data_IF_814824856396
#
_entry.id   IF_814824856396
#
_cell.length_a   1.000
_cell.length_b   1.000
_cell.length_c   1.000
_cell.angle_alpha   90.00
_cell.angle_beta   90.00
_cell.angle_gamma   90.00
#
_symmetry.space_group_name_H-M   'P 1'
#
loop_
_entity.id
_entity.type
_entity.pdbx_description
1 polymer ?
#
# COMPACT_ATOMS: atom_id res chain seq x y z
N UNK A 1 28.28 -4.98 -5.63
CA UNK A 1 27.81 -4.46 -6.16
C UNK A 1 26.69 -5.17 -7.21
N UNK A 2 25.50 -4.75 -7.44
CA UNK A 2 24.52 -5.75 -8.43
C UNK A 2 24.32 -4.50 -9.16
N UNK A 3 23.87 -4.75 -10.53
CA UNK A 3 22.84 -4.06 -11.28
C UNK A 3 21.23 -4.17 -10.74
N UNK A 4 20.58 -3.37 -10.63
CA UNK A 4 19.27 -4.21 -10.27
C UNK A 4 18.37 -3.17 -10.94
N UNK A 5 16.97 -3.67 -12.08
CA UNK A 5 16.40 -2.86 -12.99
C UNK A 5 15.38 -3.02 -12.25
N UNK A 6 13.97 -1.90 -12.61
CA UNK A 6 12.63 -2.05 -11.92
C UNK A 6 11.66 -2.00 -12.91
N UNK A 7 10.70 -2.42 -12.87
CA UNK A 7 9.74 -1.47 -13.63
C UNK A 7 8.85 -0.50 -12.81
N UNK A 8 9.17 0.17 -13.41
CA UNK A 8 9.07 2.03 -13.08
C UNK A 8 8.40 2.48 -13.06
N UNK A 9 6.53 2.06 -13.95
CA UNK A 9 6.00 2.08 -14.63
C UNK A 9 4.64 3.51 -13.98
N UNK A 10 4.54 2.12 -12.70
CA UNK A 10 3.85 2.98 -11.18
C UNK A 10 4.50 3.46 -10.61
N UNK A 11 5.27 4.15 -10.25
CA UNK A 11 7.01 4.83 -9.92
C UNK A 11 6.45 6.44 -10.57
N UNK A 12 6.42 5.52 -11.71
CA UNK A 12 6.53 7.48 -12.93
C UNK A 12 5.11 8.04 -12.80
N UNK A 13 3.82 7.37 -13.07
CA UNK A 13 2.71 7.46 -13.18
C UNK A 13 1.33 7.52 -12.82
N UNK A 14 1.65 7.27 -11.09
CA UNK A 14 0.89 6.72 -10.58
C UNK A 14 0.95 7.15 -8.92
N UNK A 15 0.15 8.31 -8.55
CA UNK A 15 -0.01 8.73 -7.10
C UNK A 15 -0.46 7.73 -6.23
N UNK A 16 -1.40 6.74 -6.48
CA UNK A 16 -1.80 6.30 -5.80
C UNK A 16 -0.78 4.52 -4.53
N UNK A 17 -1.65 4.00 -3.88
CA UNK A 17 -0.16 3.17 -3.30
C UNK A 17 0.82 2.54 -3.74
N UNK A 18 0.32 2.33 -5.35
CA UNK A 18 1.30 0.94 -5.76
C UNK A 18 2.26 2.19 -6.61
N UNK A 19 1.89 3.28 -6.91
CA UNK A 19 3.26 4.48 -7.39
C UNK A 19 4.05 4.73 -5.65
N UNK A 20 3.27 4.78 -4.91
CA UNK A 20 3.91 5.10 -3.30
C UNK A 20 5.00 4.27 -3.14
N UNK A 21 4.13 2.85 -3.16
CA UNK A 21 5.17 2.04 -3.01
C UNK A 21 6.78 1.66 -3.95
N UNK A 22 6.54 2.13 -4.92
CA UNK A 22 7.40 1.67 -6.04
C UNK A 22 8.36 2.76 -5.58
N UNK A 23 7.86 4.44 -5.63
CA UNK A 23 9.18 4.85 -4.88
C UNK A 23 9.67 5.13 -3.85
N UNK A 24 8.88 4.28 -2.61
CA UNK A 24 9.85 4.12 -1.70
C UNK A 24 10.77 2.83 -1.43
N UNK A 25 10.51 1.94 -2.67
CA UNK A 25 11.10 0.51 -2.71
C UNK A 25 12.25 1.27 -3.45
N UNK A 26 12.43 2.17 -4.67
CA UNK A 26 13.45 2.62 -5.17
C UNK A 26 14.16 3.79 -4.50
N UNK A 27 13.92 4.57 -3.46
CA UNK A 27 14.19 5.75 -2.89
C UNK A 27 15.28 4.65 -1.55
N UNK A 28 14.40 3.46 -0.67
CA UNK A 28 15.43 3.37 0.10
C UNK A 28 16.53 2.47 -0.23
N UNK A 29 16.25 1.76 -1.16
CA UNK A 29 17.00 0.97 -1.82
C UNK A 29 18.58 2.17 -2.21
N UNK A 30 18.20 3.65 -3.03
CA UNK A 30 19.66 4.35 -3.22
C UNK A 30 19.81 4.75 -2.25
N UNK A 31 19.42 5.22 -0.76
CA UNK A 31 19.58 5.46 -0.17
C UNK A 31 20.55 4.71 0.96
N UNK A 32 20.14 3.04 1.27
CA UNK A 32 21.02 2.36 1.73
C UNK A 32 21.59 1.48 1.52
N UNK A 33 21.79 1.13 -0.14
CA UNK A 33 23.10 0.62 -1.17
C UNK A 33 23.34 1.56 -1.96
N UNK A 34 23.60 2.51 -1.74
CA UNK A 34 24.32 3.40 -2.38
C UNK A 34 25.06 3.03 -4.02
N UNK A 35 26.60 1.70 -3.86
CA UNK A 35 27.62 1.27 -4.27
C UNK A 35 26.61 0.04 -5.37
N UNK A 36 25.32 0.23 -5.60
CA UNK A 36 24.60 -0.50 -6.43
C UNK A 36 23.92 0.13 -7.45
N UNK A 37 24.17 -0.22 -8.86
CA UNK A 37 23.68 0.56 -10.19
C UNK A 37 22.02 0.28 -10.53
N UNK A 38 21.63 1.47 -10.05
CA UNK A 38 20.05 1.04 -10.71
C UNK A 38 19.17 1.63 -12.20
N UNK A 39 18.15 0.76 -12.63
CA UNK A 39 18.03 0.82 -13.64
C UNK A 39 16.10 1.41 -13.78
N UNK A 40 15.51 2.37 -13.68
CA UNK A 40 13.95 2.27 -14.20
C UNK A 40 13.44 2.15 -15.43
N UNK A 41 12.73 0.85 -15.66
CA UNK A 41 12.20 0.71 -17.07
C UNK A 41 10.84 1.61 -16.78
N UNK A 42 10.50 2.65 -17.89
CA UNK A 42 9.36 3.19 -18.10
C UNK A 42 8.77 3.11 -19.05
N UNK A 43 7.40 2.94 -19.49
CA UNK A 43 7.15 3.08 -21.05
C UNK A 43 7.06 4.04 -21.59
N UNK A 44 6.84 5.32 -20.69
CA UNK A 44 5.99 6.26 -21.53
C UNK A 44 7.05 7.73 -21.18
N UNK A 45 7.71 8.42 -21.67
CA UNK A 45 9.03 9.53 -21.37
C UNK A 45 7.91 10.64 -21.07
N UNK A 46 6.82 10.94 -21.77
CA UNK A 46 5.69 11.75 -21.24
C UNK A 46 5.41 11.99 -20.39
N UNK A 47 4.99 10.92 -19.23
CA UNK A 47 4.15 10.83 -18.41
C UNK A 47 5.84 10.61 -16.92
N UNK A 48 6.18 11.15 -16.28
CA UNK A 48 7.45 11.19 -15.24
C UNK A 48 7.48 11.75 -14.11
N UNK A 49 6.00 12.47 -14.40
CA UNK A 49 5.42 13.58 -13.38
C UNK A 49 5.56 13.30 -11.92
N UNK A 50 5.62 11.73 -11.25
CA UNK A 50 5.39 11.21 -9.82
C UNK A 50 6.94 10.86 -10.24
N UNK A 51 7.90 10.94 -10.67
CA UNK A 51 9.98 10.09 -10.72
C UNK A 51 10.57 11.34 -10.20
N UNK A 52 9.94 12.39 -10.13
CA UNK A 52 10.68 13.55 -9.90
C UNK A 52 10.85 13.43 -8.81
N UNK A 53 9.85 13.29 -7.64
CA UNK A 53 9.77 13.14 -6.40
C UNK A 53 10.62 11.86 -5.65
N UNK A 54 11.13 11.09 -6.52
CA UNK A 54 12.55 10.45 -6.03
C UNK A 54 13.64 11.32 -6.08
N UNK A 55 14.21 11.07 -4.63
CA UNK A 55 15.99 11.91 -4.33
C UNK A 55 16.82 11.26 -4.92
N UNK A 56 17.53 12.06 -5.14
CA UNK A 56 19.30 11.59 -6.04
C UNK A 56 18.66 10.88 -8.15
N UNK A 57 17.95 11.51 -8.32
CA UNK A 57 17.34 10.91 -9.51
C UNK A 57 18.46 10.87 -10.13
N UNK A 58 19.68 11.47 -10.26
CA UNK A 58 20.65 11.62 -11.19
C UNK A 58 21.45 10.30 -10.59
N UNK A 59 21.06 9.37 -9.71
CA UNK A 59 21.85 8.43 -9.09
C UNK A 59 21.45 6.90 -10.25
N UNK A 60 20.33 7.33 -10.76
CA UNK A 60 19.59 6.04 -11.25
C UNK A 60 18.93 6.52 -12.84
N UNK A 61 19.91 5.32 -13.36
CA UNK A 61 19.52 5.43 -14.97
C UNK A 61 18.02 5.16 -15.47
N UNK A 62 16.87 6.26 -16.24
CA UNK A 62 16.01 5.75 -16.56
C UNK A 62 16.43 5.29 -18.34
N UNK A 63 15.71 4.24 -18.76
CA UNK A 63 15.15 3.73 -19.62
C UNK A 63 13.93 3.66 -20.50
N UNK A 64 13.48 3.91 -21.74
CA UNK A 64 12.24 4.01 -22.34
C UNK A 64 12.53 3.06 -23.36
N UNK A 65 11.44 2.67 -24.26
CA UNK A 65 11.30 1.99 -25.41
C UNK A 65 12.03 2.74 -26.42
N UNK A 66 13.07 2.02 -26.87
CA UNK A 66 14.01 3.01 -28.12
C UNK A 66 13.47 2.61 -29.70
N UNK A 67 12.83 1.51 -29.98
CA UNK A 67 12.27 1.39 -31.45
C UNK A 67 11.59 1.94 -31.30
N UNK A 68 10.91 2.33 -32.71
CA UNK A 68 9.50 3.04 -32.85
C UNK A 68 8.20 2.01 -33.20
N UNK A 69 8.36 1.06 -32.94
CA UNK A 69 7.64 -0.19 -32.82
C UNK A 69 6.69 -0.11 -31.28
N UNK A 70 7.99 0.02 -30.29
CA UNK A 70 7.92 -0.22 -29.06
C UNK A 70 7.44 1.25 -28.23
N UNK A 71 7.57 2.57 -28.84
CA UNK A 71 7.44 3.59 -28.41
C UNK A 71 5.81 3.74 -28.93
N UNK A 72 5.09 2.94 -30.01
CA UNK A 72 3.64 2.98 -30.43
C UNK A 72 2.92 2.03 -29.60
N UNK A 73 3.86 1.14 -29.30
CA UNK A 73 3.18 0.10 -28.44
C UNK A 73 3.62 -0.37 -26.61
N UNK A 74 3.86 0.92 -26.43
CA UNK A 74 4.50 0.86 -24.77
C UNK A 74 3.96 -0.14 -24.02
N UNK A 75 2.49 -1.12 -23.96
CA UNK A 75 1.95 -1.70 -23.22
C UNK A 75 2.52 -3.13 -23.44
N UNK A 76 2.79 -3.41 -25.06
CA UNK A 76 3.06 -5.00 -25.54
C UNK A 76 4.86 -4.53 -25.00
N UNK A 77 5.34 -3.71 -25.13
CA UNK A 77 7.19 -3.22 -24.44
C UNK A 77 7.03 -3.65 -23.12
N UNK A 78 6.23 -3.31 -22.21
CA UNK A 78 6.39 -3.65 -20.92
C UNK A 78 5.91 -5.04 -20.58
N UNK A 79 5.33 -6.02 -21.91
CA UNK A 79 4.73 -6.82 -21.37
C UNK A 79 5.80 -8.19 -21.80
N UNK A 80 6.46 -8.30 -22.96
CA UNK A 80 7.30 -8.79 -24.15
C UNK A 80 8.80 -8.14 -24.44
N UNK A 81 8.79 -6.74 -24.89
CA UNK A 81 9.95 -5.99 -25.64
C UNK A 81 11.01 -5.40 -24.61
N UNK A 82 10.84 -5.12 -23.30
CA UNK A 82 11.69 -4.95 -22.40
C UNK A 82 12.80 -6.07 -22.00
N UNK A 83 12.40 -7.10 -22.15
CA UNK A 83 13.44 -8.37 -21.29
C UNK A 83 14.95 -7.88 -22.73
N UNK A 84 14.68 -7.65 -24.17
CA UNK A 84 16.01 -7.42 -24.87
C UNK A 84 16.78 -6.45 -24.00
N UNK A 85 15.98 -5.07 -23.60
CA UNK A 85 16.71 -4.10 -23.09
C UNK A 85 17.29 -4.38 -21.61
N UNK A 86 16.57 -5.36 -20.81
CA UNK A 86 16.97 -5.71 -19.77
C UNK A 86 18.35 -6.74 -19.69
N UNK A 87 18.32 -6.84 -20.52
CA UNK A 87 19.51 -8.15 -21.42
C UNK A 87 20.54 -7.25 -21.46
N UNK A 88 20.31 -6.40 -22.14
CA UNK A 88 21.60 -5.53 -22.97
C UNK A 88 22.15 -4.60 -22.04
N UNK A 89 21.08 -4.08 -20.93
CA UNK A 89 21.88 -3.19 -20.18
C UNK A 89 22.54 -4.36 -18.86
N UNK A 90 22.73 -5.88 -18.93
CA UNK A 90 23.11 -6.69 -18.11
C UNK A 90 22.93 -6.53 -16.80
N UNK A 91 21.33 -6.79 -16.63
CA UNK A 91 20.71 -6.60 -15.05
C UNK A 91 21.01 -8.13 -14.64
N UNK A 92 21.42 -7.81 -13.25
CA UNK A 92 21.43 -8.74 -12.12
C UNK A 92 20.30 -9.52 -12.14
N UNK A 93 19.26 -8.52 -11.60
CA UNK A 93 18.00 -9.07 -10.73
C UNK A 93 17.04 -7.89 -11.26
N UNK A 94 16.20 -8.24 -11.67
CA UNK A 94 14.95 -7.53 -12.39
C UNK A 94 13.97 -7.62 -11.30
N UNK A 95 13.17 -6.32 -10.63
CA UNK A 95 11.85 -6.29 -9.29
C UNK A 95 10.80 -5.76 -10.41
N UNK A 96 9.61 -6.57 -10.34
CA UNK A 96 8.07 -6.29 -10.59
C UNK A 96 7.52 -5.44 -9.69
N UNK A 97 7.66 -4.38 -9.44
CA UNK A 97 7.34 -3.58 -8.36
C UNK A 97 5.77 -3.70 -8.26
N UNK A 98 4.59 -3.91 -9.20
CA UNK A 98 3.22 -3.92 -9.24
C UNK A 98 2.56 -5.06 -10.09
N UNK A 99 2.60 -5.99 -9.00
CA UNK A 99 2.08 -7.51 -9.62
C UNK A 99 2.26 -8.27 -10.83
N UNK A 100 3.17 -7.70 -11.73
CA UNK A 100 3.57 -8.17 -12.67
C UNK A 100 5.21 -8.02 -13.56
N UNK A 101 5.51 -9.07 -13.96
CA UNK A 101 6.84 -9.60 -15.09
C UNK A 101 6.46 -9.51 -16.13
N UNK A 102 7.62 -9.37 -17.65
CA UNK A 102 7.42 -9.32 -18.21
C UNK A 102 6.86 -11.18 -18.38
N UNK A 103 6.00 -11.15 -19.69
CA UNK A 103 5.75 -12.77 -19.54
C UNK A 103 7.12 -13.52 -20.21
N UNK A 104 7.57 -13.28 -21.05
CA UNK A 104 9.32 -13.68 -21.24
C UNK A 104 10.51 -13.36 -20.43
N UNK A 105 9.84 -13.01 -19.25
CA UNK A 105 11.10 -12.34 -18.09
C UNK A 105 12.55 -13.58 -18.07
N UNK A 106 12.14 -14.69 -18.34
CA UNK A 106 13.65 -15.82 -18.36
C UNK A 106 14.13 -15.60 -19.68
N UNK A 107 13.96 -15.18 -20.34
CA UNK A 107 14.78 -15.18 -21.85
C UNK A 107 15.74 -13.52 -21.54
N UNK A 108 15.57 -12.68 -20.57
CA UNK A 108 16.42 -11.68 -20.11
C UNK A 108 18.05 -12.10 -19.52
N UNK A 109 17.97 -13.60 -19.41
CA UNK A 109 19.23 -13.64 -18.78
C UNK A 109 19.34 -12.91 -16.68
N UNK A 110 18.58 -12.66 -16.39
CA UNK A 110 18.56 -12.34 -15.34
C UNK A 110 17.85 -12.93 -14.22
N UNK A 111 18.31 -12.49 -12.82
CA UNK A 111 17.24 -13.03 -12.01
C UNK A 111 16.06 -12.03 -11.57
N UNK A 112 14.79 -12.71 -11.36
CA UNK A 112 13.86 -12.12 -11.20
C UNK A 112 13.17 -12.31 -10.43
N UNK A 113 12.13 -11.17 -9.51
CA UNK A 113 11.89 -10.74 -8.46
C UNK A 113 10.21 -10.04 -8.44
N UNK A 114 9.12 -10.15 -8.04
CA UNK A 114 7.67 -9.80 -8.12
C UNK A 114 7.03 -9.24 -7.00
N UNK A 115 6.43 -8.39 -6.57
CA UNK A 115 5.93 -7.95 -5.50
C UNK A 115 4.44 -8.30 -6.00
N UNK A 116 4.01 -8.89 -4.85
CA UNK A 116 2.15 -8.89 -5.32
C UNK A 116 1.67 -8.13 -4.19
N UNK A 117 0.96 -7.19 -4.49
CA UNK A 117 0.09 -6.32 -3.42
C UNK A 117 -0.86 -7.03 -2.90
N UNK A 118 -1.96 -7.77 -3.19
CA UNK A 118 -3.44 -7.83 -3.54
C UNK A 118 -3.63 -9.08 -4.25
N UNK A 119 -4.85 -10.04 -3.79
CA UNK A 119 -5.08 -10.83 -4.87
C UNK A 119 -6.95 -10.57 -4.68
N UNK A 120 -7.64 -9.28 -4.32
CA UNK A 120 -8.70 -9.02 -3.83
C UNK A 120 -9.81 -9.33 -5.13
N UNK A 121 -9.12 -9.18 -6.14
CA UNK A 121 -10.21 -9.67 -7.49
C UNK A 121 -10.41 -10.91 -7.34
N UNK A 122 -10.29 -12.07 -6.80
CA UNK A 122 -10.30 -13.06 -6.67
C UNK A 122 -11.33 -13.32 -5.03
N UNK A 123 -10.95 -13.16 -4.24
CA UNK A 123 -11.81 -12.98 -2.95
C UNK A 123 -13.12 -12.72 -3.09
N UNK A 124 -12.71 -11.11 -3.64
CA UNK A 124 -13.91 -10.45 -3.86
C UNK A 124 -14.58 -9.87 -5.07
N UNK A 125 -14.48 -11.12 -6.56
CA UNK A 125 -14.93 -10.90 -7.67
C UNK A 125 -16.07 -9.86 -8.15
N UNK A 126 -17.00 -9.48 -7.39
CA UNK A 126 -17.99 -9.07 -7.81
C UNK A 126 -17.64 -7.34 -7.53
N UNK A 127 -16.79 -7.05 -7.24
CA UNK A 127 -15.65 -5.20 -7.36
C UNK A 127 -14.86 -5.42 -8.83
N UNK A 128 -14.41 -6.40 -9.16
CA UNK A 128 -13.61 -6.12 -10.89
C UNK A 128 -14.80 -6.77 -11.75
N UNK A 129 -14.62 -5.90 -13.03
CA UNK A 129 -15.31 -6.24 -14.03
C UNK A 129 -14.63 -7.79 -14.64
N UNK A 130 -15.34 -8.69 -15.07
CA UNK A 130 -14.88 -10.00 -15.42
C UNK A 130 -13.82 -10.02 -16.09
N UNK A 131 -13.74 -9.23 -17.75
CA UNK A 131 -12.76 -9.66 -18.59
C UNK A 131 -11.79 -8.77 -17.95
N UNK A 132 -11.30 -7.91 -16.93
CA UNK A 132 -10.64 -7.40 -15.86
C UNK A 132 -9.89 -8.47 -15.11
N UNK A 133 -10.61 -9.22 -14.13
CA UNK A 133 -10.10 -10.02 -13.62
C UNK A 133 -9.56 -11.71 -13.95
N UNK A 134 -10.11 -11.71 -15.07
CA UNK A 134 -9.39 -12.81 -16.17
C UNK A 134 -7.94 -12.43 -16.51
N UNK A 135 -7.99 -10.81 -16.91
CA UNK A 135 -5.96 -10.71 -17.04
C UNK A 135 -5.67 -10.44 -16.13
N UNK A 136 -5.92 -9.99 -15.07
CA UNK A 136 -5.27 -9.83 -13.76
C UNK A 136 -4.79 -11.41 -13.19
N UNK A 137 -5.57 -12.19 -13.09
CA UNK A 137 -5.03 -13.36 -12.87
C UNK A 137 -4.37 -14.40 -13.42
N UNK A 138 -4.48 -13.61 -15.31
CA UNK A 138 -3.78 -14.32 -15.90
C UNK A 138 -1.51 -13.89 -15.71
N UNK A 139 -2.02 -12.62 -15.37
CA UNK A 139 -0.68 -11.52 -15.52
C UNK A 139 0.08 -12.29 -14.09
N UNK A 140 -0.62 -12.05 -13.16
CA UNK A 140 -0.05 -12.41 -11.88
C UNK A 140 0.43 -14.01 -11.20
N UNK A 141 -0.47 -15.12 -11.95
CA UNK A 141 -0.12 -16.19 -11.81
C UNK A 141 1.04 -16.28 -12.47
N UNK A 142 1.16 -16.09 -13.70
CA UNK A 142 2.18 -15.75 -14.70
C UNK A 142 3.91 -15.28 -13.94
N UNK A 143 3.64 -13.70 -13.83
CA UNK A 143 4.51 -13.53 -12.52
C UNK A 143 5.31 -13.92 -11.82
N UNK A 144 4.42 -14.78 -10.77
CA UNK A 144 4.40 -15.84 -9.68
C UNK A 144 5.34 -16.87 -10.14
N UNK A 145 4.76 -17.25 -11.17
CA UNK A 145 5.54 -18.96 -11.34
C UNK A 145 6.52 -18.46 -12.56
N UNK A 146 6.46 -17.05 -12.72
CA UNK A 146 8.02 -17.12 -13.57
C UNK A 146 9.35 -16.65 -13.35
N UNK A 147 8.78 -15.81 -11.77
CA UNK A 147 9.84 -15.19 -10.62
C UNK A 147 11.04 -16.05 -10.23
N UNK A 148 12.28 -16.13 -9.82
CA UNK A 148 13.01 -16.28 -8.67
C UNK A 148 12.59 -16.52 -7.55
N UNK A 149 12.12 -15.20 -7.17
CA UNK A 149 11.24 -14.89 -5.83
C UNK A 149 10.10 -14.09 -5.95
N UNK A 150 9.31 -14.37 -5.04
CA UNK A 150 7.75 -13.81 -5.02
C UNK A 150 8.28 -12.86 -3.48
N UNK A 151 7.70 -11.88 -3.40
CA UNK A 151 7.31 -10.90 -2.46
C UNK A 151 6.14 -10.72 -2.05
N UNK A 152 4.91 -10.87 -1.34
CA UNK A 152 3.80 -10.53 -0.52
C UNK A 152 4.34 -9.81 0.60
N UNK A 153 3.34 -8.66 0.33
CA UNK A 153 3.39 -7.31 1.45
C UNK A 153 2.74 -7.63 2.42
N UNK A 154 2.41 -8.90 2.99
CA UNK A 154 1.75 -9.45 4.10
C UNK A 154 1.56 -10.98 3.99
N UNK A 155 1.46 -11.13 5.54
CA UNK A 155 1.50 -12.85 5.19
C UNK A 155 -0.03 -13.22 4.93
N UNK A 156 -1.04 -12.50 4.70
CA UNK A 156 -2.57 -12.71 4.61
C UNK A 156 -2.15 -12.46 2.93
N UNK A 157 -1.40 -11.58 2.37
CA UNK A 157 -1.03 -11.88 0.76
C UNK A 157 -0.30 -13.46 0.28
N UNK A 158 0.88 -13.72 1.13
CA UNK A 158 1.15 -14.52 0.78
C UNK A 158 0.62 -15.77 1.17
N UNK A 159 -0.38 -16.10 2.14
CA UNK A 159 -1.18 -17.17 2.01
C UNK A 159 -2.45 -17.40 0.99
N UNK A 160 -2.92 -15.91 0.72
CA UNK A 160 -3.63 -15.89 -0.84
C UNK A 160 -3.10 -16.34 -1.76
N UNK A 161 -1.66 -16.33 -2.34
CA UNK A 161 -0.20 -16.17 -3.47
C UNK A 161 -0.44 -18.15 -2.94
N UNK A 162 -0.13 -18.63 -1.86
CA UNK A 162 -0.26 -20.12 -1.71
C UNK A 162 -1.48 -20.66 -2.33
N UNK A 163 -2.97 -20.31 -1.60
CA UNK A 163 -3.88 -20.87 -2.01
C UNK A 163 -4.65 -20.52 -3.10
N UNK A 164 -4.24 -19.60 -4.17
CA UNK A 164 -5.23 -19.56 -5.43
C UNK A 164 -4.14 -19.56 -6.13
N UNK A 165 -2.56 -19.73 -6.08
CA UNK A 165 -1.80 -20.02 -7.42
C UNK A 165 -1.07 -21.19 -7.27
N UNK A 166 -1.23 -21.57 -6.18
CA UNK A 166 -0.14 -23.16 -5.85
C UNK A 166 1.04 -22.60 -5.70
N UNK A 167 1.50 -21.70 -5.38
CA UNK A 167 2.80 -21.14 -4.93
C UNK A 167 4.13 -21.93 -3.94
N UNK A 168 5.41 -22.41 -4.03
CA UNK A 168 6.00 -23.27 -3.36
C UNK A 168 5.95 -22.20 -2.21
N UNK A 169 5.63 -22.23 -0.67
CA UNK A 169 6.04 -21.27 0.09
C UNK A 169 7.36 -21.04 0.31
N UNK A 170 8.52 -21.76 -0.07
CA UNK A 170 9.74 -21.57 0.09
C UNK A 170 10.23 -20.26 -0.73
N UNK A 171 9.39 -20.13 -2.40
CA UNK A 171 9.43 -18.99 -2.85
C UNK A 171 9.18 -17.64 -2.80
N UNK A 172 7.87 -17.59 -1.57
CA UNK A 172 7.71 -16.46 -1.33
C UNK A 172 7.94 -16.23 0.10
N UNK A 173 8.52 -14.72 0.09
CA UNK A 173 9.38 -13.68 1.20
C UNK A 173 8.09 -12.92 1.59
N UNK A 174 8.03 -12.50 2.68
CA UNK A 174 6.85 -11.68 3.33
C UNK A 174 7.70 -10.15 3.47
N UNK A 175 8.12 -9.00 2.83
CA UNK A 175 8.78 -8.05 2.65
C UNK A 175 7.60 -6.76 2.60
N UNK A 176 6.68 -6.21 4.47
CA UNK A 176 5.67 -5.30 4.90
C UNK A 176 6.31 -4.04 4.21
N UNK A 177 5.30 -3.18 3.86
CA UNK A 177 5.15 -1.75 3.61
C UNK A 177 5.16 -0.92 4.73
N UNK A 178 6.05 0.45 4.48
CA UNK A 178 6.19 1.21 5.07
C UNK A 178 5.32 2.41 5.12
N UNK A 179 5.01 3.44 5.90
CA UNK A 179 4.31 4.48 5.52
C UNK A 179 5.33 5.65 5.32
N UNK A 180 5.05 7.14 4.30
CA UNK A 180 5.88 8.08 4.45
C UNK A 180 6.04 8.12 6.05
N UNK A 181 7.34 9.19 6.37
CA UNK A 181 8.22 9.41 7.51
C UNK A 181 7.59 10.45 7.89
N UNK A 182 6.65 11.73 6.67
CA UNK A 182 5.89 12.68 7.40
C UNK A 182 4.92 12.46 8.74
N UNK A 183 4.43 11.36 8.87
CA UNK A 183 3.20 10.71 9.50
C UNK A 183 3.73 10.86 11.20
N UNK A 184 5.04 10.56 11.31
CA UNK A 184 5.94 10.50 12.48
C UNK A 184 6.38 11.91 12.77
N UNK A 185 6.36 12.72 12.35
CA UNK A 185 6.84 13.81 12.44
C UNK A 185 5.76 14.74 13.42
N UNK A 186 6.37 15.32 14.19
CA UNK A 186 5.22 16.38 15.31
C UNK A 186 5.22 17.18 13.95
N UNK A 187 3.51 18.06 14.74
CA UNK A 187 3.09 19.14 14.65
C UNK A 187 3.04 20.96 14.71
N UNK A 188 3.19 21.89 14.55
CA UNK A 188 3.05 22.81 15.29
C UNK A 188 1.83 22.88 15.61
N UNK A 189 1.00 23.79 16.92
CA UNK A 189 -0.27 23.98 17.12
C UNK A 189 -0.64 24.70 16.01
N UNK A 190 0.37 26.19 15.62
CA UNK A 190 0.11 27.11 14.55
C UNK A 190 -0.42 26.51 13.09
N UNK A 191 -0.53 25.20 12.94
CA UNK A 191 -0.09 24.58 11.43
C UNK A 191 -1.02 23.77 11.69
N UNK A 192 -1.34 23.30 13.21
CA UNK A 192 -2.89 22.40 13.36
C UNK A 192 -4.16 23.24 13.19
N UNK A 193 -3.96 24.91 13.72
CA UNK A 193 -5.01 25.66 13.78
C UNK A 193 -5.26 26.01 12.22
N UNK A 194 -4.16 26.35 11.31
CA UNK A 194 -4.74 26.54 10.35
C UNK A 194 -5.29 25.49 9.27
N UNK A 195 -4.42 24.47 9.47
CA UNK A 195 -5.54 23.18 8.92
C UNK A 195 -6.47 23.02 9.20
N UNK A 196 -7.13 22.93 10.45
CA UNK A 196 -8.04 22.59 11.39
C UNK A 196 -9.20 23.85 11.04
N UNK A 197 -8.73 25.22 10.98
CA UNK A 197 -9.57 26.34 9.78
C UNK A 197 -9.52 26.29 8.37
N UNK A 198 -8.86 26.10 7.35
CA UNK A 198 -9.16 25.71 6.44
C UNK A 198 -9.85 24.67 6.12
N UNK A 199 -9.70 23.35 6.60
CA UNK A 199 -10.95 22.08 6.50
C UNK A 199 -12.52 22.26 7.05
N UNK A 200 -12.08 23.10 8.09
CA UNK A 200 -13.67 23.42 9.02
C UNK A 200 -13.88 22.28 9.77
N UNK A 201 -12.79 21.85 10.59
CA UNK A 201 -12.84 20.59 11.13
C UNK A 201 -13.28 20.41 12.93
N UNK A 202 -14.38 19.29 12.79
CA UNK A 202 -14.73 19.49 14.09
C UNK A 202 -14.04 19.74 15.54
N UNK A 203 -13.69 19.90 16.80
CA UNK A 203 -12.66 19.13 17.98
C UNK A 203 -12.24 18.23 18.24
N UNK A 204 -13.37 17.34 18.10
CA UNK A 204 -13.24 16.10 18.40
C UNK A 204 -14.02 15.02 16.88
N UNK A 205 -13.05 14.02 16.62
CA UNK A 205 -13.72 13.21 15.50
C UNK A 205 -13.03 12.03 15.43
N UNK A 206 -13.68 11.19 14.81
CA UNK A 206 -13.41 9.99 14.23
C UNK A 206 -12.64 10.27 12.58
N UNK A 207 -11.73 9.85 12.53
CA UNK A 207 -10.85 10.66 10.94
C UNK A 207 -10.86 8.60 10.19
N UNK A 208 -11.46 9.10 8.76
CA UNK A 208 -11.49 8.16 7.99
C UNK A 208 -10.43 8.75 6.75
N UNK A 209 -9.76 7.70 5.87
CA UNK A 209 -8.52 8.22 4.77
C UNK A 209 -8.88 6.75 4.15
N UNK A 210 -8.95 6.94 2.61
CA UNK A 210 -9.33 6.02 1.74
C UNK A 210 -10.27 6.39 0.75
N UNK A 211 -10.08 5.79 -0.81
CA UNK A 211 -11.52 5.76 -1.42
C UNK A 211 -12.75 5.41 -0.72
N UNK A 212 -13.58 5.96 -1.44
CA UNK A 212 -15.00 5.53 -0.56
C UNK A 212 -15.87 4.66 -1.23
N UNK A 213 -15.40 2.96 -1.29
CA UNK A 213 -15.68 1.94 -2.20
C UNK A 213 -16.56 0.87 -0.88
N UNK A 214 -17.21 0.45 -1.72
CA UNK A 214 -17.95 -0.79 -0.73
C UNK A 214 -17.03 -1.75 0.16
N UNK A 215 -15.97 -2.11 -0.53
CA UNK A 215 -14.72 -2.99 -0.16
C UNK A 215 -14.63 -2.17 1.25
N UNK A 216 -14.33 -1.12 1.18
CA UNK A 216 -13.58 -0.16 2.19
C UNK A 216 -14.79 0.15 3.41
N UNK A 217 -15.95 -0.44 3.09
CA UNK A 217 -16.89 -0.49 4.39
C UNK A 217 -17.06 0.30 5.23
N UNK A 218 -17.09 1.73 4.88
CA UNK A 218 -17.36 3.03 5.22
C UNK A 218 -18.90 3.12 6.09
N UNK A 219 -19.68 2.50 5.54
CA UNK A 219 -21.11 2.60 5.91
C UNK A 219 -21.22 1.64 7.31
N UNK A 220 -20.35 0.61 7.54
CA UNK A 220 -19.78 0.06 9.11
C UNK A 220 -19.76 1.31 10.29
N UNK A 221 -19.06 2.13 9.49
CA UNK A 221 -18.10 3.12 10.84
C UNK A 221 -19.67 3.92 10.91
N UNK A 222 -20.50 4.37 9.87
CA UNK A 222 -21.21 5.44 9.84
C UNK A 222 -22.38 4.77 10.71
N UNK A 223 -22.69 3.52 10.71
CA UNK A 223 -24.08 2.57 11.12
C UNK A 223 -23.94 3.01 12.98
N UNK A 224 -22.58 2.56 12.72
CA UNK A 224 -22.08 2.50 14.36
C UNK A 224 -22.09 3.88 15.04
N UNK A 225 -21.92 5.35 14.45
CA UNK A 225 -22.12 6.26 14.90
C UNK A 225 -23.25 6.69 14.72
N UNK A 226 -24.24 6.26 14.44
CA UNK A 226 -25.69 5.68 14.43
C UNK A 226 -26.09 5.26 15.67
N UNK A 227 -26.22 4.20 15.80
CA UNK A 227 -25.96 3.75 17.32
C UNK A 227 -25.50 4.71 18.47
N UNK A 228 -24.59 4.73 18.44
CA UNK A 228 -24.33 5.88 19.42
C UNK A 228 -24.80 7.17 19.57
N UNK A 229 -25.25 7.66 18.25
CA UNK A 229 -25.99 8.96 18.68
C UNK A 229 -27.45 8.57 19.38
N UNK A 230 -28.63 7.40 18.91
CA UNK A 230 -29.42 6.83 19.73
C UNK A 230 -29.40 6.70 21.21
N UNK A 231 -28.33 6.00 21.42
CA UNK A 231 -27.48 6.60 22.94
C UNK A 231 -27.03 7.31 23.55
N UNK A 232 -27.52 8.71 22.92
CA UNK A 232 -27.30 10.29 22.99
C UNK A 232 -25.53 10.77 23.29
N UNK A 233 -24.83 10.15 22.46
CA UNK A 233 -23.30 10.52 22.12
C UNK A 233 -23.24 10.87 20.73
N UNK A 234 -23.24 11.90 20.40
CA UNK A 234 -23.00 12.95 19.05
C UNK A 234 -21.20 12.39 19.26
N UNK A 235 -21.09 11.72 18.15
CA UNK A 235 -19.39 11.47 17.76
C UNK A 235 -19.11 12.05 15.95
N UNK A 236 -18.65 12.65 15.83
CA UNK A 236 -18.12 13.41 14.38
C UNK A 236 -17.38 12.57 13.63
N UNK A 237 -17.28 11.92 12.52
CA UNK A 237 -16.75 11.19 11.40
C UNK A 237 -16.33 12.27 9.87
N UNK A 238 -14.78 12.41 9.96
CA UNK A 238 -14.69 13.40 8.98
C UNK A 238 -13.77 12.46 7.98
N UNK A 239 -14.16 12.26 6.95
CA UNK A 239 -13.85 11.24 6.00
C UNK A 239 -12.99 12.12 4.58
N UNK A 240 -11.81 11.44 4.91
CA UNK A 240 -11.21 11.98 3.43
C UNK A 240 -10.84 10.82 2.21
N UNK A 241 -11.42 11.66 1.26
CA UNK A 241 -11.08 10.65 0.03
C UNK A 241 -11.97 10.41 -1.22
N UNK A 242 -11.80 9.71 -1.97
CA UNK A 242 -12.28 10.19 -3.35
C UNK A 242 -13.46 9.30 -3.23
N UNK A 243 -14.97 10.22 -3.73
CA UNK A 243 -15.98 9.99 -4.07
C UNK A 243 -16.09 9.10 -5.50
N UNK A 244 -17.23 8.06 -4.74
CA UNK A 244 -17.63 6.70 -5.94
C UNK A 244 -19.13 7.00 -5.85
N UNK A 245 -19.80 6.19 -6.14
CA UNK A 245 -21.43 5.87 -6.15
C UNK A 245 -21.69 5.42 -4.75
N UNK A 246 -20.44 4.66 -4.33
CA UNK A 246 -21.55 4.00 -3.18
C UNK A 246 -21.31 4.95 -1.80
N UNK A 247 -20.82 6.36 -2.26
CA UNK A 247 -20.72 7.26 -1.22
C UNK A 247 -22.13 7.75 -0.88
N UNK A 248 -23.15 7.94 -2.24
CA UNK A 248 -24.55 8.22 -2.08
C UNK A 248 -25.66 7.25 -1.13
N UNK A 249 -24.81 5.89 -1.20
CA UNK A 249 -25.85 5.10 0.35
C UNK A 249 -25.33 5.85 1.72
N UNK A 250 -24.10 5.67 1.34
CA UNK A 250 -23.47 5.90 2.41
C UNK A 250 -24.07 7.27 3.48
N UNK A 251 -24.15 8.40 2.66
CA UNK A 251 -25.08 9.71 2.94
C UNK A 251 -26.48 9.77 3.17
N UNK A 252 -26.94 8.54 2.30
CA UNK A 252 -28.66 8.67 2.15
C UNK A 252 -28.86 7.76 3.77
N UNK A 253 -27.83 6.66 3.90
CA UNK A 253 -28.02 6.69 5.27
C UNK A 253 -28.02 7.31 6.57
N UNK A 254 -27.09 8.36 6.67
CA UNK A 254 -26.47 8.84 7.55
C UNK A 254 -28.09 10.18 7.53
N UNK A 255 -28.50 10.57 6.05
CA UNK A 255 -29.36 11.49 5.76
C UNK A 255 -30.85 10.85 6.79
N UNK A 256 -31.16 9.29 6.25
CA UNK A 256 -32.15 9.15 6.77
C UNK A 256 -32.43 8.31 8.20
N UNK A 257 -30.77 8.59 9.14
CA UNK A 257 -30.80 8.42 10.35
C UNK A 257 -30.62 9.67 11.53
N UNK A 258 -30.61 10.72 10.58
CA UNK A 258 -31.20 12.07 11.23
C UNK A 258 -29.20 12.91 11.96
N UNK A 259 -28.23 11.78 11.36
CA UNK A 259 -27.12 12.45 11.80
C UNK A 259 -25.92 13.35 10.46
N UNK A 260 -26.51 13.62 9.39
CA UNK A 260 -25.94 14.47 8.12
C UNK A 260 -25.29 15.59 9.07
N UNK A 261 -25.61 16.06 9.89
CA UNK A 261 -24.58 17.05 10.82
C UNK A 261 -23.14 16.27 11.38
N UNK A 262 -23.10 15.10 11.65
CA UNK A 262 -21.67 14.52 12.48
C UNK A 262 -21.19 13.99 11.39
N UNK A 263 -21.47 14.14 9.86
CA UNK A 263 -20.86 13.24 8.76
C UNK A 263 -20.15 14.33 7.85
N UNK A 264 -18.74 14.59 7.89
CA UNK A 264 -18.18 15.54 6.95
C UNK A 264 -17.08 14.67 6.19
N UNK A 265 -17.43 14.82 4.79
CA UNK A 265 -17.31 14.70 3.36
C UNK A 265 -15.58 15.85 3.55
N UNK A 266 -14.86 15.25 3.31
CA UNK A 266 -13.71 16.31 3.17
C UNK A 266 -12.75 15.59 1.80
N UNK A 267 -12.92 16.05 0.07
CA UNK A 267 -12.64 15.69 -1.23
C UNK A 267 -11.14 16.40 -1.46
N UNK A 268 -9.96 16.09 -2.36
CA UNK A 268 -8.72 17.11 -2.54
C UNK A 268 -7.93 17.70 -1.35
N UNK A 269 -8.05 16.63 -0.28
CA UNK A 269 -7.05 17.25 0.67
C UNK A 269 -5.77 17.14 0.07
N UNK A 270 -4.93 18.13 0.29
CA UNK A 270 -3.52 18.15 0.08
C UNK A 270 -2.65 17.03 0.67
N UNK A 271 -1.92 16.38 -0.01
CA UNK A 271 -0.93 15.05 1.11
C UNK A 271 -0.45 15.98 2.15
N UNK A 272 0.14 17.39 2.24
CA UNK A 272 0.79 18.15 2.84
C UNK A 272 0.01 18.29 4.63
N UNK A 273 -1.53 18.68 3.97
CA UNK A 273 -2.42 18.57 5.07
C UNK A 273 -2.82 17.42 5.71
N UNK A 274 -2.50 16.16 4.91
CA UNK A 274 -3.06 14.76 5.60
C UNK A 274 -2.45 14.29 7.25
N UNK A 275 -1.31 14.31 7.39
CA UNK A 275 -0.09 14.17 8.23
C UNK A 275 -1.45 14.57 9.40
N UNK A 276 -1.60 15.94 9.42
CA UNK A 276 -2.21 16.93 10.56
C UNK A 276 -3.79 16.55 10.64
N UNK A 277 -4.38 15.69 9.92
CA UNK A 277 -5.85 14.80 10.19
C UNK A 277 -5.45 14.17 10.84
N UNK A 278 -4.11 12.93 10.82
CA UNK A 278 -3.66 12.21 11.72
C UNK A 278 -3.88 12.58 12.87
N UNK A 279 -3.17 14.24 13.43
CA UNK A 279 -2.41 14.38 14.51
C UNK A 279 -3.87 15.17 15.21
N UNK A 280 -5.15 15.57 14.78
CA UNK A 280 -5.95 15.93 15.41
C UNK A 280 -7.17 14.75 15.67
N UNK A 281 -7.54 14.49 15.20
CA UNK A 281 -8.31 13.32 14.95
C UNK A 281 -8.47 12.68 16.60
N UNK A 282 -9.62 11.87 17.01
CA UNK A 282 -9.04 11.33 18.39
C UNK A 282 -9.07 9.94 18.16
N UNK A 283 -9.72 9.31 17.21
CA UNK A 283 -9.24 7.65 16.60
C UNK A 283 -9.54 7.58 15.31
N UNK A 284 -8.68 6.85 14.55
CA UNK A 284 -8.79 6.25 13.34
C UNK A 284 -9.62 4.73 12.94
N UNK A 285 -10.66 4.96 11.94
CA UNK A 285 -11.63 3.74 11.83
C UNK A 285 -11.41 3.53 10.05
N UNK A 286 -10.76 2.33 10.12
CA UNK A 286 -10.83 1.49 8.92
C UNK A 286 -11.33 0.52 8.75
N UNK A 287 -12.91 0.44 8.38
CA UNK A 287 -13.67 -0.81 8.37
C UNK A 287 -13.47 -2.14 7.32
N UNK A 288 -11.90 -1.67 6.68
CA UNK A 288 -11.95 -2.08 5.38
C UNK A 288 -12.33 -3.86 5.54
N UNK A 289 -12.92 -4.55 4.61
CA UNK A 289 -13.06 -6.25 4.67
C UNK A 289 -12.10 -6.50 4.23
N UNK A 290 -11.32 -6.37 3.27
CA UNK A 290 -10.28 -6.41 3.06
C UNK A 290 -9.03 -5.53 2.17
N UNK A 291 -7.59 -5.61 2.25
CA UNK A 291 -6.58 -5.40 1.86
C UNK A 291 -5.45 -6.10 1.53
N UNK A 292 -4.74 -5.69 0.97
CA UNK A 292 -3.07 -6.34 1.05
C UNK A 292 -2.22 -6.16 1.82
N UNK A 293 -2.72 -5.03 2.75
CA UNK A 293 -1.49 -4.42 3.46
C UNK A 293 -2.36 -3.63 4.74
N UNK A 294 -2.68 -2.42 4.31
CA UNK A 294 -3.50 -1.09 5.71
C UNK A 294 -2.37 -0.40 5.43
N UNK A 295 -2.10 0.44 4.37
CA UNK A 295 -1.21 1.79 4.64
C UNK A 295 -1.68 2.96 5.86
N UNK A 296 -3.02 3.39 5.64
CA UNK A 296 -4.13 4.16 6.67
C UNK A 296 -3.94 3.48 7.72
N UNK A 297 -3.76 2.18 7.86
CA UNK A 297 -3.76 1.91 9.85
C UNK A 297 -2.43 1.99 10.00
N UNK A 298 -1.22 1.53 9.27
CA UNK A 298 0.46 2.47 9.66
C UNK A 298 0.03 3.28 9.94
N UNK A 299 -0.09 4.25 9.07
CA UNK A 299 -0.21 6.20 9.34
C UNK A 299 -0.61 6.51 10.72
N UNK A 300 -2.01 5.81 10.61
CA UNK A 300 -2.77 6.31 12.44
C UNK A 300 -1.79 5.80 13.51
N UNK A 301 -1.38 4.53 13.43
CA UNK A 301 -0.05 4.28 14.39
C UNK A 301 1.18 5.31 14.37
N UNK A 302 1.94 5.40 13.55
CA UNK A 302 2.65 6.18 13.33
C UNK A 302 2.35 7.53 13.48
N UNK A 303 1.44 8.01 13.08
CA UNK A 303 0.88 9.30 13.63
C UNK A 303 0.80 9.71 15.33
N UNK A 304 0.51 7.98 16.09
CA UNK A 304 0.43 8.43 17.70
C UNK A 304 -1.39 8.49 17.53
N UNK A 305 -2.13 8.30 16.57
CA UNK A 305 -3.50 8.45 16.55
C UNK A 305 -4.25 6.33 17.14
N UNK A 306 -4.72 6.51 17.95
CA UNK A 306 -5.58 5.03 17.86
C UNK A 306 -6.61 4.50 17.02
N UNK A 307 -5.82 3.37 16.55
CA UNK A 307 -6.67 2.90 15.18
C UNK A 307 -7.70 1.96 15.85
N UNK A 308 -8.93 1.83 14.88
CA UNK A 308 -10.02 0.14 15.00
C UNK A 308 -10.47 0.10 13.54
N UNK A 309 -9.88 -1.28 13.29
CA UNK A 309 -9.91 -1.77 11.53
C UNK A 309 -11.05 -3.44 11.75
N UNK A 310 -11.13 -3.83 10.90
CA UNK A 310 -11.95 -5.17 10.89
C UNK A 310 -10.68 -6.20 10.82
N UNK A 311 -11.06 -7.73 11.20
CA UNK A 311 -10.35 -8.49 11.22
C UNK A 311 -10.52 -9.50 10.21
N UNK A 312 -9.73 -10.38 9.32
CA UNK A 312 -9.96 -11.20 8.70
C UNK A 312 -9.48 -11.11 7.34
N UNK A 313 -7.66 -10.14 7.51
CA UNK A 313 -7.43 -9.29 6.46
C UNK A 313 -5.99 -9.18 6.91
N UNK A 314 -4.92 -8.56 6.46
CA UNK A 314 -3.90 -8.06 7.23
C UNK A 314 -3.67 -6.84 7.48
N UNK A 315 -5.43 -6.26 8.24
CA UNK A 315 -5.47 -4.74 8.92
C UNK A 315 -4.46 -5.12 10.01
N UNK A 316 -4.73 -6.32 10.66
CA UNK A 316 -3.99 -6.84 12.03
C UNK A 316 -2.19 -6.83 12.09
N UNK A 317 -1.78 -7.18 10.72
CA UNK A 317 -0.63 -7.08 10.83
C UNK A 317 -0.09 -5.36 10.44
N UNK A 318 -0.87 -5.04 10.07
CA UNK A 318 -0.11 -3.28 9.89
C UNK A 318 -0.98 -2.63 11.21
N UNK A 319 -1.80 -2.66 11.75
CA UNK A 319 -2.47 -1.79 12.97
C UNK A 319 -1.82 -2.37 14.02
N UNK A 320 -0.93 -3.52 14.25
CA UNK A 320 -0.44 -4.53 15.65
C UNK A 320 -1.38 -5.00 16.49
N UNK A 321 -0.95 -5.82 17.49
CA UNK A 321 -2.30 -5.96 18.21
C UNK A 321 -2.20 -5.02 19.38
N UNK A 322 -2.19 -3.86 19.07
CA UNK A 322 -2.70 -2.48 19.98
C UNK A 322 -3.74 -1.86 19.58
N UNK A 323 -4.40 -2.09 18.30
CA UNK A 323 -5.31 -1.71 17.71
C UNK A 323 -6.75 -2.55 17.66
N UNK A 324 -7.51 -1.57 17.85
CA UNK A 324 -8.70 -2.72 18.04
C UNK A 324 -9.24 -3.15 16.54
N UNK A 325 -10.17 -4.43 16.94
CA UNK A 325 -10.44 -4.85 15.44
C UNK A 325 -11.84 -5.83 15.53
N UNK A 326 -12.60 -5.14 14.82
CA UNK A 326 -14.29 -6.36 15.17
C UNK A 326 -14.74 -6.78 13.44
N UNK A 327 -15.10 -7.73 13.57
CA UNK A 327 -15.64 -8.32 12.31
C UNK A 327 -16.30 -7.01 11.25
N UNK A 328 -16.11 -7.76 9.92
CA UNK A 328 -16.90 -6.44 8.86
C UNK A 328 -18.16 -6.31 8.44
N UNK A 329 -18.95 -6.61 9.77
CA UNK A 329 -20.50 -6.90 9.59
C UNK A 329 -20.93 -6.62 11.06
N UNK A 330 -20.30 -6.66 11.79
CA UNK A 330 -20.24 -6.06 13.39
C UNK A 330 -20.57 -4.87 13.77
N UNK A 331 -21.64 -4.01 13.55
CA UNK A 331 -22.03 -2.64 13.93
C UNK A 331 -21.98 -2.71 15.78
N UNK A 332 -22.38 -3.27 16.40
CA UNK A 332 -22.32 -3.48 17.91
C UNK A 332 -20.99 -3.16 18.47
N UNK A 333 -20.34 -4.40 17.55
CA UNK A 333 -18.69 -4.37 18.24
C UNK A 333 -17.79 -3.49 17.42
N UNK A 334 -18.37 -2.81 16.41
CA UNK A 334 -17.85 -1.48 15.79
C UNK A 334 -17.95 -0.35 16.90
N UNK A 335 -19.26 0.07 17.08
CA UNK A 335 -19.72 1.09 18.21
C UNK A 335 -19.10 1.10 19.97
N UNK A 336 -19.06 -0.18 20.31
CA UNK A 336 -18.78 -0.24 21.91
C UNK A 336 -17.16 0.08 21.39
N UNK A 337 -16.18 -0.36 20.58
CA UNK A 337 -14.63 0.19 19.91
C UNK A 337 -14.62 1.44 19.87
N UNK A 338 -15.44 2.27 19.27
CA UNK A 338 -15.33 3.53 18.88
C UNK A 338 -15.82 3.93 20.04
N UNK A 339 -16.67 3.41 21.31
CA UNK A 339 -17.13 4.18 22.44
C UNK A 339 -16.37 4.46 23.57
N UNK A 340 -15.42 3.24 23.53
CA UNK A 340 -14.65 3.04 24.21
C UNK A 340 -12.95 3.53 23.86
N UNK A 341 -12.20 3.88 22.69
CA UNK A 341 -11.37 4.57 22.64
C UNK A 341 -11.87 5.79 22.10
N UNK A 342 -13.20 6.52 22.00
CA UNK A 342 -13.69 7.73 22.13
C UNK A 342 -13.64 8.18 23.60
N UNK A 343 -14.10 7.87 24.58
CA UNK A 343 -14.00 7.97 26.08
C UNK A 343 -13.10 7.78 26.89
N UNK A 344 -12.17 6.65 26.52
CA UNK A 344 -11.02 6.42 27.62
C UNK A 344 -9.86 6.74 27.28
N UNK A 345 -9.82 7.77 27.80
CA UNK A 345 -7.88 8.49 27.79
C UNK A 345 -6.65 7.34 28.01
N UNK A 346 -7.15 6.86 29.02
CA UNK A 346 -6.53 6.03 29.77
C UNK A 346 -5.82 5.13 28.62
N UNK A 347 -6.73 4.04 27.96
CA UNK A 347 -7.12 3.33 26.61
C UNK A 347 -5.95 4.01 25.52
N UNK A 348 -6.34 4.95 25.17
CA UNK A 348 -5.44 5.95 24.45
C UNK A 348 -4.64 6.42 24.07
N UNK A 349 -3.97 6.62 25.69
CA UNK A 349 -2.74 6.32 25.67
C UNK A 349 -1.66 5.48 25.51
N UNK A 350 -2.30 4.21 25.50
CA UNK A 350 -1.78 2.72 25.59
C UNK A 350 -1.82 2.44 24.59
N UNK A 351 -2.79 2.39 23.74
CA UNK A 351 -2.69 2.53 21.95
C UNK A 351 -1.60 2.82 22.02
N UNK A 352 -1.63 4.69 21.77
CA UNK A 352 -0.80 5.17 21.24
C UNK A 352 0.81 4.80 21.62
N UNK A 353 1.20 4.93 23.04
CA UNK A 353 2.42 4.07 23.38
C UNK A 353 3.04 2.71 22.53
N UNK A 354 2.21 1.73 22.52
CA UNK A 354 2.42 0.89 22.21
C UNK A 354 2.43 0.99 20.66
N UNK A 355 1.52 1.32 19.75
CA UNK A 355 1.17 1.69 18.45
C UNK A 355 2.90 2.20 17.72
N UNK A 356 2.96 3.46 18.40
CA UNK A 356 4.51 3.72 17.99
C UNK A 356 5.47 2.93 18.13
N UNK A 357 5.67 2.52 19.11
CA UNK A 357 6.69 1.28 19.46
C UNK A 357 6.60 -0.37 18.20
N UNK A 358 5.24 -0.70 17.80
CA UNK A 358 4.69 -1.49 16.68
C UNK A 358 5.38 -0.88 15.62
N UNK A 359 5.04 0.38 15.06
CA UNK A 359 4.88 1.13 13.94
C UNK A 359 6.87 0.66 13.70
N UNK A 360 7.39 0.62 14.55
CA UNK A 360 8.98 0.61 14.15
C UNK A 360 9.06 -0.31 13.41
N UNK A 361 8.65 -1.67 13.41
CA UNK A 361 8.59 -2.41 12.31
C UNK A 361 8.82 -2.49 11.01
N UNK A 362 8.23 -0.79 10.75
CA UNK A 362 7.90 -0.79 9.57
C UNK A 362 9.14 0.47 9.30
N UNK A 363 9.57 0.59 9.59
CA UNK A 363 10.99 1.60 9.31
C UNK A 363 11.28 1.64 8.10
N UNK A 364 11.38 2.17 7.10
CA UNK A 364 12.36 2.52 5.55
C UNK A 364 13.43 1.45 5.42
N UNK A 365 14.30 1.50 6.56
CA UNK A 365 15.91 0.98 6.76
C UNK A 365 15.39 -0.49 6.58
N UNK A 366 15.04 -0.57 7.61
CA UNK A 366 14.91 -2.07 7.99
C UNK A 366 13.66 -2.83 6.78
N UNK A 367 12.80 -2.16 6.33
CA UNK A 367 12.43 -3.08 5.17
C UNK A 367 12.84 -2.79 3.78
N UNK A 368 13.85 -2.09 3.81
CA UNK A 368 14.68 -2.10 2.77
C UNK A 368 15.76 -3.25 2.93
N UNK A 369 16.62 -3.15 4.01
CA UNK A 369 17.40 -4.45 4.70
C UNK A 369 16.72 -5.60 3.85
N UNK A 370 15.55 -5.99 4.26
CA UNK A 370 15.16 -6.73 4.27
C UNK A 370 14.69 -7.56 2.81
N UNK A 371 14.19 -6.33 2.12
CA UNK A 371 14.44 -6.63 0.59
C UNK A 371 15.32 -6.71 0.16
N UNK A 372 16.41 -6.11 0.35
CA UNK A 372 18.06 -6.53 -0.10
C UNK A 372 18.50 -7.59 0.05
N UNK A 373 17.67 -8.59 0.94
CA UNK A 373 18.34 -10.10 1.64
C UNK A 373 17.76 -10.67 0.61
N UNK A 374 16.94 -10.69 0.36
CA UNK A 374 15.61 -11.06 -0.96
C UNK A 374 16.83 -11.21 -2.10
N UNK A 375 17.25 -10.23 -2.67
CA UNK A 375 17.74 -9.60 -4.19
C UNK A 375 19.33 -10.57 -3.51
N UNK A 376 20.13 -10.69 -2.61
CA UNK A 376 21.02 -11.48 -2.39
C UNK A 376 20.75 -13.07 -2.44
N UNK A 377 19.85 -12.73 -1.69
CA UNK A 377 19.22 -14.85 -1.56
C UNK A 377 19.18 -15.22 -2.71
N UNK A 378 18.14 -14.56 -3.89
CA UNK A 378 18.43 -14.87 -5.36
C UNK A 378 19.48 -14.62 -6.59
N UNK A 379 20.41 -14.01 -5.92
CA UNK A 379 21.86 -13.90 -6.71
C UNK A 379 22.68 -14.32 -6.03
N UNK A 380 23.08 -15.24 -5.01
CA UNK A 380 24.19 -15.65 -4.24
C UNK A 380 23.35 -17.44 -4.55
N UNK A 381 22.48 -17.71 -4.87
CA UNK A 381 21.98 -19.43 -5.56
C UNK A 381 23.01 -19.83 -6.74
N UNK A 382 23.69 -18.95 -7.36
CA UNK A 382 24.73 -19.22 -8.70
C UNK A 382 26.01 -19.09 -8.37
N UNK A 383 26.90 -18.66 -7.21
CA UNK A 383 27.76 -19.32 -6.88
C UNK A 383 28.31 -20.37 -6.15
N UNK A 384 27.48 -20.96 -6.26
CA UNK A 384 27.50 -22.73 -5.73
C UNK A 384 28.02 -23.93 -7.09
N UNK A 385 27.29 -23.51 -8.64
CA UNK A 385 28.16 -24.29 -9.67
C UNK A 385 29.49 -23.82 -9.83
N UNK A 386 30.33 -24.25 -9.79
CA UNK A 386 31.47 -24.67 -10.55
C UNK A 386 31.49 -25.31 -11.57
N UNK A 387 31.96 -24.72 -13.10
CA UNK A 387 31.87 -25.84 -14.13
C UNK A 387 32.68 -26.97 -14.14
N UNK A 388 31.95 -28.15 -14.28
CA UNK A 388 32.72 -29.22 -14.09
C UNK A 388 33.44 -29.70 -15.00
N UNK A 389 34.79 -29.56 -14.35
CA UNK A 389 36.17 -29.90 -15.15
C UNK A 389 35.87 -30.81 -16.57
N UNK A 390 35.64 -30.84 -17.32
CA UNK A 390 35.78 -31.67 -18.48
C UNK A 390 37.25 -32.07 -18.58
N UNK A 391 37.62 -33.49 -18.37
CA UNK A 391 38.57 -34.26 -18.48
C UNK A 391 38.31 -35.30 -18.86
#
# INVERSE_FOLDING_TARGET
>A
MMKIGFDAKRAAQNRTGLGNYSRFVIRGLMESFPDNLYVAYVPNERRMQYFDEIPSRDKIKVCFPVKNIWRRLRSLWRVFGITDDIGKNGIDIFHGLSNELPLNIRKAGCKSVVTIHDLIFLHYPKYYHFIDRKIYNYKFRRACENADRVIAVSDFTKKEIIQYYGIDEKKIDVVYQGCDPVFAKEVSDEVKKDVSGRHNLPDRFLLYVGSIEERKNLLLAVKAVVMLHEKGEDINIVVVGRSTPYLDEVVGYAEASGISHLLHIRHGVNYDDLPVFYKLATAFVYPSRIEGFGIPMLEAITSGLPAIGCTGSCLEEAGGPTSLYVKPDDVEGMADAIHSVYNDVTLRQNMIAQGKEYARRFDIAKLTSDLYEVYKTVCGSHRGMEPKSLL
#
